data_IF_446968268825
#
_entry.id   IF_446968268825
#
_cell.length_a   1.000
_cell.length_b   1.000
_cell.length_c   1.000
_cell.angle_alpha   90.00
_cell.angle_beta   90.00
_cell.angle_gamma   90.00
#
_symmetry.space_group_name_H-M   'P 1'
#
loop_
_entity.id
_entity.type
_entity.pdbx_description
1 polymer ?
#
# COMPACT_ATOMS: atom_id res chain seq x y z
N UNK A 1 -16.88 17.32 -12.50
CA UNK A 1 -16.08 16.27 -12.72
C UNK A 1 -15.03 16.36 -12.17
N UNK A 2 -13.77 15.93 -11.85
CA UNK A 2 -12.36 15.50 -10.71
C UNK A 2 -11.35 15.88 -12.10
N UNK A 3 -10.35 16.55 -11.69
CA UNK A 3 -9.35 16.52 -12.58
C UNK A 3 -8.85 15.17 -13.42
N UNK A 4 -9.22 14.44 -12.12
CA UNK A 4 -8.35 13.19 -13.05
C UNK A 4 -9.73 12.34 -14.11
N UNK A 5 -10.84 12.28 -13.23
CA UNK A 5 -12.11 11.78 -14.63
C UNK A 5 -11.84 12.61 -15.96
N UNK A 6 -11.78 13.79 -16.23
CA UNK A 6 -11.58 14.42 -16.78
C UNK A 6 -10.45 14.16 -18.42
N UNK A 7 -9.23 13.65 -17.27
CA UNK A 7 -7.71 13.26 -18.13
C UNK A 7 -8.03 11.66 -18.62
N UNK A 8 -9.10 10.79 -17.62
CA UNK A 8 -8.95 9.20 -18.42
C UNK A 8 -10.10 9.51 -19.29
N UNK A 9 -10.92 10.28 -19.21
CA UNK A 9 -11.80 10.31 -20.13
C UNK A 9 -10.84 10.58 -21.81
N UNK A 10 -10.40 12.06 -21.26
CA UNK A 10 -9.66 12.16 -22.66
C UNK A 10 -8.92 11.02 -23.05
N UNK A 11 -8.09 10.61 -22.41
CA UNK A 11 -7.69 9.21 -22.76
C UNK A 11 -8.05 7.90 -23.56
N UNK A 12 -9.02 7.75 -22.49
CA UNK A 12 -10.05 6.48 -23.44
C UNK A 12 -10.32 7.09 -24.95
N UNK A 13 -11.03 8.15 -25.07
CA UNK A 13 -11.38 8.95 -26.49
C UNK A 13 -10.40 8.67 -27.42
N UNK A 14 -8.86 8.51 -26.86
CA UNK A 14 -7.81 8.11 -27.62
C UNK A 14 -7.22 6.95 -28.06
N UNK A 15 -8.13 6.08 -27.41
CA UNK A 15 -7.66 4.21 -27.02
C UNK A 15 -6.82 3.99 -29.11
N UNK A 16 -7.73 4.20 -29.66
CA UNK A 16 -7.32 3.88 -30.94
C UNK A 16 -5.74 4.64 -31.26
N UNK A 17 -5.17 5.69 -31.33
CA UNK A 17 -3.76 6.21 -31.07
C UNK A 17 -2.99 5.22 -29.83
N UNK A 18 -3.66 4.54 -28.86
CA UNK A 18 -2.45 4.14 -27.87
C UNK A 18 -2.60 2.89 -28.19
N UNK A 19 -3.32 2.43 -28.96
CA UNK A 19 -3.41 0.90 -29.11
C UNK A 19 -2.02 0.31 -30.17
N UNK A 20 -1.17 1.04 -30.41
CA UNK A 20 -0.31 0.83 -31.30
C UNK A 20 0.57 1.81 -31.10
N UNK A 21 0.23 2.34 -30.09
CA UNK A 21 1.74 3.03 -29.42
C UNK A 21 2.85 2.32 -28.66
N UNK A 22 4.06 2.99 -28.88
CA UNK A 22 5.26 2.82 -28.22
C UNK A 22 5.04 2.86 -26.14
N UNK A 23 6.27 2.28 -25.75
CA UNK A 23 6.07 2.78 -24.28
C UNK A 23 6.38 4.26 -23.75
N UNK A 24 7.26 4.66 -24.53
CA UNK A 24 7.05 5.95 -24.28
C UNK A 24 6.24 7.27 -24.69
N UNK A 25 4.89 6.30 -25.45
CA UNK A 25 4.10 6.68 -25.38
C UNK A 25 3.17 7.06 -24.75
N UNK A 26 2.92 6.22 -23.81
CA UNK A 26 1.84 5.61 -22.92
C UNK A 26 2.77 6.24 -21.79
N UNK A 27 3.86 6.23 -21.41
CA UNK A 27 4.36 7.14 -20.26
C UNK A 27 4.10 8.22 -20.58
N UNK A 28 3.76 8.90 -21.49
CA UNK A 28 3.98 10.75 -21.62
C UNK A 28 2.83 11.43 -21.70
N UNK A 29 1.82 10.41 -22.49
CA UNK A 29 0.39 10.93 -22.83
C UNK A 29 -0.54 9.85 -22.18
N UNK A 30 -0.06 9.33 -21.09
CA UNK A 30 -1.72 8.39 -20.42
C UNK A 30 -0.88 8.29 -18.75
N UNK A 31 0.47 8.11 -18.72
CA UNK A 31 0.95 7.97 -17.32
C UNK A 31 1.19 9.05 -16.25
N UNK A 32 2.14 10.17 -17.09
CA UNK A 32 2.34 11.73 -16.83
C UNK A 32 1.59 12.14 -16.80
N UNK A 33 -0.05 12.58 -17.46
CA UNK A 33 -1.23 13.16 -17.15
C UNK A 33 -1.77 13.04 -16.19
N UNK A 34 -1.85 11.79 -15.48
CA UNK A 34 -2.57 10.61 -14.62
C UNK A 34 -2.28 11.15 -13.53
N UNK A 35 -0.63 11.01 -13.06
CA UNK A 35 -0.01 11.61 -11.92
C UNK A 35 0.26 12.89 -11.97
N UNK A 36 -0.23 13.82 -12.85
CA UNK A 36 -0.74 15.41 -12.75
C UNK A 36 -1.86 15.43 -12.27
N UNK A 37 -2.73 14.87 -12.77
CA UNK A 37 -3.89 14.95 -11.99
C UNK A 37 -4.75 14.50 -10.47
N UNK A 38 -2.84 13.49 -10.13
CA UNK A 38 -3.50 13.27 -8.97
C UNK A 38 -1.88 14.16 -8.07
N UNK A 39 -2.07 15.18 -8.50
CA UNK A 39 -0.87 15.76 -8.06
C UNK A 39 0.61 15.90 -7.56
N UNK A 40 1.03 15.28 -8.61
CA UNK A 40 2.79 15.07 -8.38
C UNK A 40 2.98 16.08 -9.61
N UNK A 41 4.15 16.63 -9.20
CA UNK A 41 4.80 17.82 -10.10
C UNK A 41 6.16 17.06 -10.56
N UNK A 42 6.29 16.69 -12.35
CA UNK A 42 7.24 16.45 -13.14
C UNK A 42 7.92 17.45 -13.61
N UNK A 43 7.62 18.64 -13.48
CA UNK A 43 8.20 19.93 -13.78
C UNK A 43 8.72 20.97 -13.09
N UNK A 44 8.84 20.62 -11.70
CA UNK A 44 9.76 21.15 -10.88
C UNK A 44 11.07 20.24 -10.45
N UNK A 45 11.90 20.92 -11.15
CA UNK A 45 13.67 20.78 -11.42
C UNK A 45 13.99 20.39 -9.52
N UNK A 46 13.38 21.34 -8.76
CA UNK A 46 14.09 21.65 -7.25
C UNK A 46 13.59 20.01 -6.27
N UNK A 47 12.12 19.98 -6.94
CA UNK A 47 11.73 18.91 -5.69
C UNK A 47 11.46 17.60 -6.23
N UNK A 48 12.03 17.19 -7.94
CA UNK A 48 12.32 16.01 -8.51
C UNK A 48 11.32 14.78 -8.24
N UNK A 49 9.97 15.22 -7.72
CA UNK A 49 8.91 14.37 -7.24
C UNK A 49 8.96 13.22 -8.09
N UNK A 50 8.90 13.49 -9.99
CA UNK A 50 8.69 12.51 -10.60
C UNK A 50 10.20 12.05 -11.20
N UNK A 51 10.74 11.19 -10.92
CA UNK A 51 12.23 11.11 -11.53
C UNK A 51 11.89 9.60 -12.53
N UNK A 52 12.31 10.59 -13.80
CA UNK A 52 12.26 9.04 -15.13
C UNK A 52 13.32 7.97 -14.85
N UNK A 53 13.31 6.76 -15.73
CA UNK A 53 14.75 6.43 -15.60
C UNK A 53 15.44 5.65 -14.40
N UNK A 54 14.92 5.90 -13.36
CA UNK A 54 15.65 5.03 -11.75
C UNK A 54 15.67 4.16 -11.83
N UNK A 55 17.21 4.19 -11.54
CA UNK A 55 17.90 3.08 -11.29
C UNK A 55 17.85 1.73 -10.18
N UNK A 56 17.38 0.83 -9.91
CA UNK A 56 17.25 -0.13 -8.76
C UNK A 56 18.05 -1.57 -9.16
N UNK A 57 19.44 -1.38 -8.52
CA UNK A 57 20.45 -2.51 -8.76
C UNK A 57 20.56 -2.17 -10.36
N UNK A 58 20.24 -3.56 -11.19
CA UNK A 58 20.49 -3.92 -12.26
C UNK A 58 19.86 -3.38 -13.40
N UNK A 59 18.31 -2.94 -12.73
CA UNK A 59 17.22 -2.63 -13.54
C UNK A 59 16.76 -0.49 -13.43
N UNK A 60 15.84 -0.86 -14.24
CA UNK A 60 15.33 0.45 -14.69
C UNK A 60 13.68 0.52 -14.50
N UNK A 61 13.57 1.12 -13.36
CA UNK A 61 11.80 1.79 -13.60
C UNK A 61 11.73 2.90 -14.34
N UNK A 62 10.60 2.53 -15.28
CA UNK A 62 9.86 4.22 -15.81
C UNK A 62 9.88 5.54 -15.16
N UNK A 63 9.49 5.33 -14.12
CA UNK A 63 9.32 6.55 -12.82
C UNK A 63 9.57 6.12 -11.71
N UNK A 64 10.05 6.67 -11.00
CA UNK A 64 10.43 6.91 -9.10
C UNK A 64 9.54 7.95 -8.60
N UNK A 65 8.55 7.98 -7.40
CA UNK A 65 7.82 9.12 -7.31
C UNK A 65 8.49 9.39 -5.56
N UNK A 66 8.91 10.49 -5.97
CA UNK A 66 9.23 11.27 -4.22
C UNK A 66 8.45 12.27 -3.89
N UNK A 67 8.38 12.03 -2.44
CA UNK A 67 8.07 13.13 -1.10
C UNK A 67 9.07 13.80 -0.89
N UNK A 68 8.96 15.07 -1.03
CA UNK A 68 10.52 16.03 0.06
C UNK A 68 9.96 16.18 1.12
N UNK A 69 10.74 16.13 2.08
CA UNK A 69 11.86 16.07 1.93
C UNK A 69 12.68 14.76 2.30
N UNK A 70 11.54 13.51 1.82
CA UNK A 70 12.33 12.57 2.08
C UNK A 70 13.45 11.82 0.65
N UNK A 71 14.24 11.70 0.87
CA UNK A 71 15.42 11.31 0.01
C UNK A 71 15.20 9.91 -0.83
N UNK A 72 14.13 8.68 -0.42
CA UNK A 72 14.00 7.89 -1.42
C UNK A 72 12.67 7.76 -1.86
N UNK A 73 12.39 6.97 -3.05
CA UNK A 73 11.56 6.96 -3.54
C UNK A 73 10.55 6.08 -2.79
N UNK A 74 9.08 6.66 -3.25
CA UNK A 74 8.06 5.83 -2.27
C UNK A 74 7.06 4.77 -3.14
N UNK A 75 7.33 5.19 -4.42
CA UNK A 75 6.33 4.40 -5.83
C UNK A 75 7.51 3.89 -6.69
N UNK A 76 7.37 3.26 -7.24
CA UNK A 76 7.99 2.87 -8.54
C UNK A 76 6.86 2.56 -9.72
N UNK A 77 7.27 2.90 -10.58
CA UNK A 77 6.28 2.55 -11.87
C UNK A 77 6.97 2.02 -12.92
N UNK A 78 6.64 0.75 -13.83
CA UNK A 78 7.12 0.41 -14.61
C UNK A 78 5.78 0.58 -15.60
N UNK A 79 6.09 0.84 -17.03
CA UNK A 79 4.88 1.32 -18.08
C UNK A 79 5.52 -0.18 -19.08
N UNK A 80 4.12 -0.30 -19.64
CA UNK A 80 4.32 -1.38 -20.72
C UNK A 80 3.00 -0.59 -22.11
N UNK A 81 3.76 -0.92 -23.09
CA UNK A 81 2.99 -0.77 -24.34
C UNK A 81 1.12 -1.33 -23.93
N UNK A 82 0.21 0.11 -24.56
CA UNK A 82 -1.32 -0.44 -24.20
C UNK A 82 -2.00 -1.73 -24.13
N UNK A 83 -1.80 -2.23 -25.27
CA UNK A 83 -1.96 -3.85 -25.26
C UNK A 83 -1.43 -5.18 -24.73
N UNK A 84 0.00 -4.74 -24.30
CA UNK A 84 0.46 -5.49 -23.71
C UNK A 84 0.16 -6.21 -22.27
N UNK A 85 -0.05 -7.58 -21.98
CA UNK A 85 -0.61 -8.05 -20.95
C UNK A 85 0.77 -8.13 -20.32
N UNK A 86 -0.06 -8.06 -18.75
CA UNK A 86 1.49 -8.27 -17.37
C UNK A 86 1.52 -10.25 -17.38
N UNK A 87 3.04 -9.92 -17.73
CA UNK A 87 3.27 -11.32 -17.61
C UNK A 87 4.26 -11.50 -16.22
N UNK A 88 4.56 -12.71 -15.68
CA UNK A 88 5.18 -13.28 -14.61
C UNK A 88 6.79 -12.69 -14.17
N UNK A 89 7.06 -12.83 -15.83
CA UNK A 89 8.42 -12.01 -15.82
C UNK A 89 8.65 -10.26 -15.26
N UNK A 90 7.48 -9.41 -15.92
CA UNK A 90 7.07 -7.77 -15.81
C UNK A 90 7.33 -7.62 -13.99
N UNK A 91 6.80 -9.02 -13.29
CA UNK A 91 6.46 -8.58 -11.90
C UNK A 91 7.61 -8.34 -11.07
N UNK A 92 8.79 -8.36 -12.07
CA UNK A 92 9.99 -8.44 -11.35
C UNK A 92 9.94 -7.26 -10.32
N UNK A 93 9.25 -5.88 -10.82
CA UNK A 93 9.41 -4.60 -10.19
C UNK A 93 9.13 -4.71 -8.94
N UNK A 94 8.37 -5.57 -8.33
CA UNK A 94 8.00 -5.81 -7.02
C UNK A 94 9.11 -6.04 -6.39
N UNK A 95 10.27 -7.21 -6.64
CA UNK A 95 10.94 -7.60 -5.98
C UNK A 95 12.27 -6.57 -6.21
N UNK A 96 12.88 -5.70 -7.35
CA UNK A 96 13.03 -4.59 -6.97
C UNK A 96 12.94 -3.38 -6.05
N UNK A 97 11.85 -3.36 -5.37
CA UNK A 97 10.70 -2.64 -4.84
C UNK A 97 11.27 -3.07 -3.54
N UNK A 98 10.95 -4.32 -3.28
CA UNK A 98 11.53 -4.98 -2.01
C UNK A 98 13.36 -4.75 -1.68
N UNK A 99 14.29 -4.91 -2.61
CA UNK A 99 15.58 -4.60 -2.24
C UNK A 99 15.66 -3.19 -2.02
N UNK A 100 15.00 -2.53 -3.08
CA UNK A 100 15.36 -1.03 -2.76
C UNK A 100 14.75 -0.28 -1.52
N UNK A 101 13.92 -1.25 -0.78
CA UNK A 101 12.73 -0.46 0.13
C UNK A 101 11.84 0.08 0.24
N UNK A 102 11.30 -0.07 -1.02
CA UNK A 102 9.83 1.25 -1.72
C UNK A 102 8.57 0.44 -1.72
N UNK A 103 8.03 1.23 -0.40
CA UNK A 103 6.96 1.04 0.18
C UNK A 103 5.89 0.44 -1.56
N UNK A 104 5.54 1.12 -2.36
CA UNK A 104 4.59 0.58 -3.23
C UNK A 104 5.48 0.84 -4.83
N UNK A 105 5.10 -1.02 -5.63
CA UNK A 105 5.41 -0.92 -6.84
C UNK A 105 4.38 -1.25 -8.03
N UNK A 106 4.44 -0.33 -8.70
CA UNK A 106 2.87 -0.25 -9.96
C UNK A 106 3.40 -1.04 -11.46
N UNK A 107 2.80 -1.69 -11.39
CA UNK A 107 3.06 -2.30 -12.99
C UNK A 107 1.19 -1.72 -14.18
N UNK A 108 1.61 -1.07 -15.17
CA UNK A 108 0.44 -0.38 -15.94
C UNK A 108 0.96 -0.29 -17.74
N UNK A 109 -0.16 -0.71 -18.32
CA UNK A 109 0.03 -0.42 -19.87
C UNK A 109 -1.16 0.78 -19.98
N UNK A 110 -1.40 1.67 -19.02
CA UNK A 110 -1.56 3.16 -19.44
C UNK A 110 -3.37 2.87 -18.96
N UNK A 111 -3.97 1.56 -19.39
CA UNK A 111 -5.47 1.08 -19.13
C UNK A 111 -5.35 0.43 -17.82
N UNK A 112 -4.53 -0.74 -17.68
CA UNK A 112 -4.98 -1.52 -16.52
C UNK A 112 -3.98 -1.47 -15.75
N UNK A 113 -4.10 -0.87 -14.62
CA UNK A 113 -2.92 -0.77 -13.41
C UNK A 113 -2.98 -1.77 -11.90
N UNK A 114 -2.15 -2.64 -11.81
CA UNK A 114 -1.51 -3.33 -10.63
C UNK A 114 -0.84 -3.03 -9.95
N UNK A 115 -1.20 -2.74 -8.57
CA UNK A 115 -0.57 -2.06 -7.44
C UNK A 115 0.44 -3.51 -6.66
N UNK A 116 1.17 -3.75 -5.98
CA UNK A 116 1.91 -4.42 -5.08
C UNK A 116 2.57 -3.51 -4.04
N UNK A 117 2.43 -4.26 -3.17
CA UNK A 117 3.01 -4.00 -1.85
C UNK A 117 4.23 -5.24 -1.26
N UNK A 118 5.10 -4.16 -1.43
CA UNK A 118 6.25 -5.22 -1.68
C UNK A 118 7.00 -6.24 -0.75
N UNK A 119 6.80 -5.17 0.54
CA UNK A 119 6.46 -5.57 1.91
C UNK A 119 6.06 -6.48 2.37
N UNK A 120 4.84 -6.80 1.99
CA UNK A 120 3.77 -7.95 2.88
C UNK A 120 4.41 -9.01 2.85
N UNK A 121 3.95 -9.60 3.91
CA UNK A 121 4.25 -10.73 4.33
C UNK A 121 3.26 -12.30 3.65
N UNK A 122 3.30 -12.16 2.49
CA UNK A 122 3.15 -13.16 1.46
C UNK A 122 4.07 -13.95 0.58
N UNK A 123 3.72 -15.53 0.33
CA UNK A 123 4.37 -16.62 -0.31
C UNK A 123 4.54 -15.87 -1.39
N UNK A 124 3.64 -15.95 -2.27
CA UNK A 124 3.31 -15.60 -3.74
C UNK A 124 3.46 -13.99 -3.81
N UNK A 125 4.00 -14.16 -5.24
CA UNK A 125 3.83 -12.56 -5.67
C UNK A 125 1.99 -11.51 -6.17
N UNK A 126 1.47 -12.65 -6.10
CA UNK A 126 -0.04 -12.72 -6.60
C UNK A 126 -0.77 -12.06 -5.10
N UNK A 127 -0.35 -12.86 -4.11
CA UNK A 127 -1.17 -12.27 -2.70
C UNK A 127 -0.32 -10.97 -2.15
N UNK A 128 0.57 -10.32 -3.16
CA UNK A 128 1.36 -9.06 -2.90
C UNK A 128 -0.13 -8.05 -3.27
N UNK A 129 -0.63 -8.37 -4.58
CA UNK A 129 -1.50 -7.62 -5.32
C UNK A 129 -2.62 -6.80 -4.70
N UNK A 130 -2.83 -5.68 -4.12
CA UNK A 130 -3.99 -5.39 -3.47
C UNK A 130 -4.81 -4.21 -3.82
N UNK A 131 -4.19 -3.90 -5.49
CA UNK A 131 -5.14 -3.03 -6.43
C UNK A 131 -5.04 -3.48 -7.58
N UNK A 132 -6.55 -3.73 -8.28
CA UNK A 132 -6.10 -4.37 -9.82
C UNK A 132 -7.27 -3.69 -10.36
N UNK A 133 -7.07 -2.59 -11.10
CA UNK A 133 -7.97 -1.84 -11.83
C UNK A 133 -7.51 -1.35 -13.19
N UNK A 134 -8.79 -1.14 -14.07
CA UNK A 134 -9.02 -0.65 -15.57
C UNK A 134 -9.90 0.05 -15.69
N UNK A 135 -9.16 1.23 -15.95
CA UNK A 135 -9.84 2.50 -16.18
C UNK A 135 -10.69 2.42 -17.73
N UNK A 136 -10.64 1.02 -18.67
CA UNK A 136 -11.37 1.38 -19.86
C UNK A 136 -12.72 0.28 -19.22
N UNK A 137 -12.36 -0.41 -18.25
CA UNK A 137 -13.54 -1.62 -18.04
C UNK A 137 -14.49 -0.56 -17.14
N UNK A 138 -13.88 -0.04 -15.48
CA UNK A 138 -14.65 0.51 -14.82
C UNK A 138 -14.11 1.87 -14.78
N UNK A 139 -13.83 2.92 -14.91
CA UNK A 139 -13.34 4.42 -14.89
C UNK A 139 -13.72 4.40 -13.85
N UNK A 140 -15.43 4.41 -13.13
CA UNK A 140 -15.00 5.45 -11.54
C UNK A 140 -14.66 4.76 -10.50
N UNK A 141 -14.57 3.22 -10.45
CA UNK A 141 -13.74 2.08 -9.70
C UNK A 141 -12.51 2.84 -9.92
N UNK A 142 -11.99 2.59 -10.96
CA UNK A 142 -10.32 2.82 -11.32
C UNK A 142 -10.01 4.60 -10.76
N UNK A 143 -10.60 5.82 -11.35
CA UNK A 143 -10.73 7.06 -10.51
C UNK A 143 -10.52 6.75 -8.85
N UNK A 144 -11.01 5.98 -8.08
CA UNK A 144 -11.16 6.04 -6.33
C UNK A 144 -9.78 5.59 -6.11
N UNK A 145 -9.92 3.86 -6.67
CA UNK A 145 -8.57 3.32 -6.43
C UNK A 145 -6.97 4.11 -6.93
N UNK A 146 -7.47 4.45 -7.99
CA UNK A 146 -6.10 5.86 -8.27
C UNK A 146 -6.21 6.81 -7.47
N UNK A 147 -7.36 7.46 -7.17
CA UNK A 147 -6.89 8.64 -5.48
C UNK A 147 -6.90 8.06 -4.50
N UNK A 148 -6.95 6.64 -4.25
CA UNK A 148 -6.79 6.11 -2.94
C UNK A 148 -5.76 6.12 -3.07
N UNK A 149 -4.59 5.44 -4.15
CA UNK A 149 -3.60 4.66 -3.80
C UNK A 149 -2.37 5.27 -4.23
N UNK A 150 -2.82 6.42 -5.46
CA UNK A 150 -2.03 7.27 -5.53
C UNK A 150 -1.81 8.81 -5.55
N UNK A 151 -2.69 9.23 -5.39
CA UNK A 151 -2.68 10.37 -4.78
C UNK A 151 -2.33 10.88 -3.79
N UNK A 152 -0.99 11.96 -4.33
CA UNK A 152 0.27 13.06 -3.70
C UNK A 152 -0.30 12.74 -1.97
N UNK A 153 -1.49 13.35 -1.37
CA UNK A 153 -1.25 13.61 -0.43
C UNK A 153 -1.96 12.51 0.66
N UNK A 154 -2.22 11.29 -0.24
CA UNK A 154 -2.52 9.90 0.56
C UNK A 154 -1.30 9.48 0.71
N UNK A 155 -0.13 9.34 -0.18
CA UNK A 155 0.97 8.71 -0.18
C UNK A 155 2.30 9.35 0.90
N UNK A 156 1.86 11.01 0.89
CA UNK A 156 2.69 11.92 1.68
C UNK A 156 2.17 11.50 3.63
N UNK A 157 0.88 10.76 3.59
CA UNK A 157 0.40 11.10 4.44
C UNK A 157 0.32 9.51 4.97
N UNK A 158 1.11 8.88 4.31
CA UNK A 158 1.19 7.14 4.66
C UNK A 158 -0.20 6.39 4.48
N UNK A 159 -1.24 7.06 3.94
CA UNK A 159 -2.35 6.57 4.13
C UNK A 159 -2.78 5.62 3.09
N UNK A 160 -1.99 6.00 1.95
CA UNK A 160 -2.03 4.60 0.74
C UNK A 160 -1.29 3.33 1.13
N UNK A 161 -0.27 3.27 1.70
CA UNK A 161 0.68 2.38 2.46
C UNK A 161 -1.06 1.86 3.01
N UNK A 162 -1.09 2.04 3.91
CA UNK A 162 -2.44 1.56 5.62
C UNK A 162 -3.60 1.02 4.74
N UNK A 163 -3.80 2.05 3.50
CA UNK A 163 -5.24 1.34 2.97
C UNK A 163 -4.97 0.06 2.17
N UNK A 164 -3.05 0.23 1.65
CA UNK A 164 -2.77 -1.25 1.01
C UNK A 164 -2.84 -2.53 1.80
N UNK A 165 -2.36 -1.76 2.98
CA UNK A 165 -2.65 -3.84 3.90
C UNK A 165 -4.03 -4.03 4.28
N UNK A 166 -4.63 -2.97 4.55
CA UNK A 166 -6.21 -3.24 4.63
C UNK A 166 -6.65 -3.89 3.72
N UNK A 167 -6.59 -3.78 2.38
CA UNK A 167 -6.93 -4.35 0.84
C UNK A 167 -6.39 -5.75 1.45
N UNK A 168 -5.18 -6.02 1.42
CA UNK A 168 -4.28 -7.46 1.57
C UNK A 168 -4.94 -7.97 2.80
N UNK A 169 -5.29 -7.83 3.95
CA UNK A 169 -5.57 -7.83 5.07
C UNK A 169 -7.29 -8.68 4.59
N UNK A 170 -8.38 -7.87 4.09
CA UNK A 170 -9.55 -8.34 3.60
C UNK A 170 -9.24 -9.02 2.64
N UNK A 171 -8.30 -9.73 1.66
CA UNK A 171 -8.21 -10.33 0.67
C UNK A 171 -7.89 -11.68 1.89
N UNK A 172 -6.95 -11.76 2.61
CA UNK A 172 -6.77 -12.66 3.27
C UNK A 172 -7.86 -13.33 3.74
N UNK A 173 -8.89 -12.41 4.28
CA UNK A 173 -10.01 -13.60 5.39
C UNK A 173 -10.93 -14.06 4.10
N UNK A 174 -10.76 -13.46 2.70
CA UNK A 174 -11.61 -13.78 1.95
C UNK A 174 -11.52 -15.15 1.34
N UNK A 175 -10.11 -15.11 1.04
CA UNK A 175 -9.34 -16.55 0.66
C UNK A 175 -9.20 -17.58 1.81
N UNK A 176 -9.31 -17.25 3.01
CA UNK A 176 -9.44 -18.41 3.91
C UNK A 176 -10.21 -19.69 4.09
N UNK A 177 -9.77 -20.66 3.84
CA UNK A 177 -11.07 -21.83 4.02
C UNK A 177 -12.16 -21.51 4.39
N UNK A 178 -13.54 -21.34 4.79
CA UNK A 178 -14.53 -21.63 5.45
C UNK A 178 -14.12 -22.80 6.77
N UNK A 179 -14.36 -22.38 7.57
CA UNK A 179 -14.49 -23.51 8.72
C UNK A 179 -15.31 -24.69 8.32
N UNK A 180 -14.97 -25.72 7.78
CA UNK A 180 -15.51 -26.96 7.89
C UNK A 180 -17.18 -27.27 8.82
N UNK A 181 -18.13 -27.41 8.69
CA UNK A 181 -19.18 -27.44 9.07
C UNK A 181 -19.07 -28.32 10.03
N UNK A 182 -19.38 -28.04 11.28
CA UNK A 182 -19.01 -29.34 12.00
C UNK A 182 -20.35 -30.02 12.35
N UNK A 183 -20.10 -31.43 11.66
CA UNK A 183 -20.84 -31.98 11.38
C UNK A 183 -20.61 -33.39 12.97
N UNK A 184 -22.17 -33.75 13.51
CA UNK A 184 -22.09 -34.10 14.75
C UNK A 184 -21.17 -35.91 14.63
N UNK A 185 -20.21 -36.33 16.02
CA UNK A 185 -19.89 -37.15 16.63
C UNK A 185 -19.17 -38.60 15.24
N UNK A 186 -17.76 -38.29 16.21
CA UNK A 186 -16.71 -39.23 16.17
C UNK A 186 -16.01 -39.20 17.41
N UNK A 187 -16.00 -40.50 17.83
CA UNK A 187 -15.08 -40.42 19.32
C UNK A 187 -14.01 -40.74 19.74
N UNK A 188 -12.97 -40.49 20.43
CA UNK A 188 -11.85 -40.09 20.73
C UNK A 188 -10.69 -41.40 20.10
N UNK A 189 -10.03 -40.83 19.24
CA UNK A 189 -8.56 -41.78 19.58
C UNK A 189 -7.22 -40.76 19.63
N UNK A 190 -6.40 -41.25 20.88
CA UNK A 190 -5.13 -40.20 21.18
C UNK A 190 -4.73 -40.27 19.95
N UNK A 191 -4.12 -38.92 20.01
CA UNK A 191 -2.34 -38.79 19.54
C UNK A 191 -1.89 -37.53 19.07
N UNK A 192 -1.22 -36.82 20.13
CA UNK A 192 -0.49 -35.89 19.74
C UNK A 192 -1.09 -34.49 20.03
N UNK A 193 -0.58 -33.67 20.91
CA UNK A 193 -1.14 -32.06 20.36
C UNK A 193 -0.71 -31.52 19.61
N UNK A 194 -0.76 -30.77 18.36
CA UNK A 194 -0.31 -30.00 17.40
C UNK A 194 -0.51 -28.56 18.22
N UNK A 195 0.13 -27.83 19.07
CA UNK A 195 0.03 -26.73 19.17
C UNK A 195 0.25 -25.59 17.69
N UNK A 196 -0.23 -25.25 16.75
CA UNK A 196 0.51 -24.26 16.08
C UNK A 196 0.93 -23.01 17.09
N UNK A 197 2.13 -22.51 16.84
CA UNK A 197 2.93 -21.48 17.42
C UNK A 197 2.16 -20.19 17.77
N UNK A 198 1.54 -19.72 18.81
CA UNK A 198 1.59 -18.81 18.67
C UNK A 198 2.55 -17.26 18.69
N UNK A 199 2.20 -16.70 16.62
CA UNK A 199 3.10 -15.99 16.38
C UNK A 199 3.08 -14.66 17.43
N UNK A 200 4.34 -14.63 18.14
CA UNK A 200 4.37 -13.97 19.03
C UNK A 200 4.61 -12.24 18.36
N UNK A 201 3.40 -11.80 19.08
CA UNK A 201 3.53 -10.17 18.83
C UNK A 201 4.71 -9.37 18.94
N UNK A 202 5.74 -9.16 18.08
CA UNK A 202 6.94 -8.55 18.93
C UNK A 202 7.34 -7.38 19.43
N UNK A 203 5.79 -6.25 19.43
CA UNK A 203 5.40 -5.69 20.58
C UNK A 203 5.26 -6.11 21.83
N UNK A 204 5.52 -5.51 23.01
CA UNK A 204 5.93 -6.42 24.22
C UNK A 204 4.66 -5.97 25.14
N UNK A 205 3.55 -4.97 24.32
CA UNK A 205 2.08 -5.06 24.84
C UNK A 205 1.14 -5.59 24.15
N UNK A 206 0.11 -6.01 24.96
CA UNK A 206 -1.38 -6.17 24.27
C UNK A 206 -2.08 -5.10 24.02
N UNK A 207 -2.96 -5.38 22.84
CA UNK A 207 -3.92 -3.76 22.64
C UNK A 207 -4.62 -3.10 23.68
N UNK A 208 -4.85 -4.44 24.91
CA UNK A 208 -5.74 -4.14 26.30
C UNK A 208 -4.62 -3.43 27.04
N UNK A 209 -3.29 -3.70 27.24
CA UNK A 209 -2.41 -3.04 27.86
C UNK A 209 -2.12 -1.64 27.43
N UNK A 210 -1.84 -1.50 25.97
CA UNK A 210 -1.85 -0.46 25.04
C UNK A 210 -3.01 0.76 25.63
N UNK A 211 -4.25 0.19 25.61
CA UNK A 211 -5.65 1.42 26.12
C UNK A 211 -5.20 1.38 27.24
N UNK A 212 -4.97 0.73 28.11
CA UNK A 212 -4.79 1.32 29.48
C UNK A 212 -3.28 2.47 29.96
N UNK A 213 -2.25 1.78 29.32
CA UNK A 213 -1.30 2.98 29.19
C UNK A 213 -1.20 4.37 28.75
N UNK A 214 -2.11 4.54 27.41
CA UNK A 214 -2.82 5.56 26.73
C UNK A 214 -3.80 6.17 27.83
N UNK A 215 -4.92 5.39 28.52
CA UNK A 215 -5.44 6.41 29.25
C UNK A 215 -4.89 6.51 30.71
N UNK A 216 -3.84 6.27 31.15
CA UNK A 216 -2.90 6.34 32.28
C UNK A 216 -2.18 7.41 32.31
N UNK A 217 -1.87 7.87 30.77
CA UNK A 217 -0.67 9.07 29.87
C UNK A 217 -1.82 10.02 29.74
N UNK A 218 -3.07 9.80 29.83
CA UNK A 218 -4.26 10.77 30.01
C UNK A 218 -4.05 11.25 28.36
N UNK A 219 -3.94 10.67 27.86
CA UNK A 219 -4.03 10.76 26.27
C UNK A 219 -5.34 9.99 25.23
N UNK A 220 -5.01 11.15 24.00
CA UNK A 220 -6.43 10.48 23.36
C UNK A 220 -5.79 9.76 21.93
N UNK A 221 -6.74 8.84 21.51
CA UNK A 221 -5.95 7.82 20.17
C UNK A 221 -5.28 8.68 19.43
N UNK A 222 -5.80 10.03 18.92
CA UNK A 222 -5.27 11.34 17.85
C UNK A 222 -4.24 11.62 18.45
N UNK A 223 -3.76 12.03 19.97
CA UNK A 223 -2.98 12.20 20.34
C UNK A 223 -1.05 11.56 20.19
N UNK A 224 -1.74 10.02 20.07
CA UNK A 224 -1.19 9.01 20.29
C UNK A 224 -0.67 8.62 18.73
N UNK A 225 -1.72 8.83 17.83
CA UNK A 225 -1.06 9.21 16.65
C UNK A 225 -0.77 10.02 15.94
N UNK A 226 -0.65 11.11 16.37
CA UNK A 226 0.09 12.20 15.89
C UNK A 226 1.45 12.87 16.69
N UNK A 227 1.70 11.64 17.67
CA UNK A 227 3.22 10.99 18.51
C UNK A 227 3.74 10.26 17.42
N UNK A 228 2.63 9.33 16.89
CA UNK A 228 3.83 8.39 16.02
C UNK A 228 3.81 8.82 14.52
N UNK A 229 3.68 10.03 14.14
CA UNK A 229 3.95 10.64 13.30
C UNK A 229 2.62 10.57 12.16
N UNK A 230 1.40 10.04 12.70
CA UNK A 230 0.31 9.54 11.89
C UNK A 230 -0.50 11.33 11.50
N UNK A 231 -1.12 11.43 10.28
CA UNK A 231 -2.29 12.16 9.48
C UNK A 231 -2.58 12.70 10.72
N UNK A 232 -2.64 14.13 11.20
CA UNK A 232 -3.86 14.67 12.11
C UNK A 232 -4.94 14.32 11.71
N UNK A 233 -6.10 13.68 13.03
CA UNK A 233 -7.23 13.25 12.86
C UNK A 233 -7.16 11.86 12.79
N UNK A 234 -6.60 11.34 12.03
CA UNK A 234 -6.61 9.38 12.31
C UNK A 234 -6.72 8.90 13.64
N UNK A 235 -7.69 8.50 14.04
CA UNK A 235 -7.59 7.26 15.55
C UNK A 235 -7.34 6.17 15.03
N UNK A 236 -7.72 6.02 13.78
CA UNK A 236 -8.33 4.31 13.29
C UNK A 236 -7.18 3.39 13.59
N UNK A 237 -5.69 3.71 13.41
CA UNK A 237 -4.82 3.06 13.44
C UNK A 237 -4.65 2.31 15.12
N UNK A 238 -4.46 3.31 15.93
CA UNK A 238 -4.27 3.15 17.39
C UNK A 238 -5.71 2.74 18.23
N UNK A 239 -7.18 2.78 17.72
CA UNK A 239 -8.03 2.11 18.17
C UNK A 239 -7.88 0.46 17.82
N UNK A 240 -7.71 0.26 16.34
CA UNK A 240 -7.30 -1.29 16.39
C UNK A 240 -6.09 -1.49 16.82
N UNK A 241 -4.93 -1.30 17.09
CA UNK A 241 -4.07 -1.89 18.18
C UNK A 241 -4.22 -2.33 19.29
N UNK A 242 -5.23 -0.81 20.09
CA UNK A 242 -6.15 -0.94 21.12
C UNK A 242 -6.89 -2.25 21.38
N UNK A 243 -7.36 -2.38 20.35
CA UNK A 243 -8.81 -3.73 20.52
C UNK A 243 -7.75 -5.24 20.05
N UNK A 244 -6.96 -5.13 19.86
CA UNK A 244 -5.84 -6.28 19.15
C UNK A 244 -6.20 -6.58 18.52
N UNK A 245 -7.24 -5.87 16.93
CA UNK A 245 -7.70 -6.16 16.17
C UNK A 245 -6.33 -6.12 15.01
N UNK A 246 -5.70 -4.78 14.94
CA UNK A 246 -4.32 -5.26 14.22
C UNK A 246 -3.35 -5.17 15.33
N UNK A 247 -2.01 -5.79 14.54
CA UNK A 247 -0.50 -5.61 15.21
C UNK A 247 -0.12 -4.08 14.91
N UNK A 248 0.56 -3.99 16.38
CA UNK A 248 1.29 -2.53 16.04
C UNK A 248 2.89 -3.19 15.20
N UNK A 249 2.62 -1.82 14.00
CA UNK A 249 3.86 -1.88 13.05
C UNK A 249 5.05 -1.75 14.04
N UNK A 250 5.87 -2.66 13.43
CA UNK A 250 7.37 -2.33 13.79
C UNK A 250 7.89 -1.21 13.92
N UNK A 251 7.78 -0.29 12.98
CA UNK A 251 8.40 1.05 13.15
C UNK A 251 7.78 1.76 14.06
N UNK A 252 6.60 1.46 14.84
CA UNK A 252 6.31 2.00 15.82
C UNK A 252 6.54 2.08 16.97
N UNK A 253 7.31 0.38 17.77
CA UNK A 253 7.38 -0.21 18.48
C UNK A 253 8.50 1.34 19.67
N UNK A 254 9.38 1.49 18.93
CA UNK A 254 9.91 2.31 19.57
C UNK A 254 9.66 3.38 20.18
N UNK A 255 8.48 4.11 19.37
CA UNK A 255 8.42 5.11 20.12
C UNK A 255 6.85 5.10 21.01
N UNK A 256 6.22 4.27 20.20
CA UNK A 256 4.95 3.75 21.59
C UNK A 256 5.91 3.45 23.02
N UNK A 257 6.75 2.45 23.09
CA UNK A 257 7.77 2.32 24.20
C UNK A 257 7.94 3.99 24.82
N UNK A 258 8.81 4.23 24.51
CA UNK A 258 9.11 5.90 24.58
C UNK A 258 8.02 6.83 25.49
N UNK A 259 7.26 6.98 24.26
CA UNK A 259 6.01 7.67 24.65
C UNK A 259 5.12 7.20 26.30
N UNK A 260 5.24 5.82 26.74
CA UNK A 260 4.72 4.94 27.83
C UNK A 260 5.77 5.15 28.85
N UNK A 261 7.05 5.05 28.59
CA UNK A 261 8.23 4.89 29.53
C UNK A 261 8.53 6.35 30.28
N UNK A 262 7.71 7.24 29.79
CA UNK A 262 7.57 8.13 30.52
C UNK A 262 6.33 8.88 31.47
N UNK A 263 5.96 7.91 31.48
CA UNK A 263 4.16 8.16 32.32
C UNK A 263 4.31 7.40 34.13
N UNK A 264 5.61 6.14 34.10
CA UNK A 264 6.42 5.55 35.22
C UNK A 264 6.54 6.29 36.30
N UNK A 265 6.99 7.59 36.02
CA UNK A 265 7.78 8.60 37.20
C UNK A 265 6.61 9.51 37.86
N UNK A 266 5.52 8.59 38.52
CA UNK A 266 5.15 9.21 39.24
C UNK A 266 4.50 8.42 40.65
#
# INVERSE_FOLDING_TARGET
MSNLQNTLTHILEHERQLADANEATIQQYVVLPILRALGWNDTDLASMEVLPEYQVESRRADYALYVPPIESPIVLIECKRWNEPFTRHEEQICFYAYSGDIPIAIITNGKHWRFYLPHWRASSLSDRIFCDTDIAIDPNSATSDLERYLLKSNISSGESELNAEIALEEKEKTDAPEPEPSDARVEPKNDVPYTLPKQQNDFPYSGVQLKSMREQAGLTQIEVALALGLAAGSSAGVGDWEADRLKVPTKHHAKLIALYSQTDTG
#
